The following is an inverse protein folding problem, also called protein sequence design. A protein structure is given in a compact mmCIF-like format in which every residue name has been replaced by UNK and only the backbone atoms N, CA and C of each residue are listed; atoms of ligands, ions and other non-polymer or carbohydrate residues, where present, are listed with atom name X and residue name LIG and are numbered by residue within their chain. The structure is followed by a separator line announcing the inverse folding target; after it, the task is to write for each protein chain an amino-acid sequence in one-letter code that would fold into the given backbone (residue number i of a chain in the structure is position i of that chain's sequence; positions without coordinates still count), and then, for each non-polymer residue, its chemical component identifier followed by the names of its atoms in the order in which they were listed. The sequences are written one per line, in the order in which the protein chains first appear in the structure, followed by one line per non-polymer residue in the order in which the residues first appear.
data_IF_285165445394
#
_entry.id   IF_285165445394
#
_cell.length_a   1.000
_cell.length_b   1.000
_cell.length_c   1.000
_cell.angle_alpha   90.00
_cell.angle_beta   90.00
_cell.angle_gamma   90.00
#
_symmetry.space_group_name_H-M   'P 1'
#
loop_
_entity.id
_entity.type
_entity.pdbx_description
1 polymer ?
#
# COMPACT_ATOMS: atom_id res chain seq x y z
N UNK A 1 0.52 0.73 10.50
CA UNK A 1 -0.28 0.19 9.22
C UNK A 1 -1.86 0.47 10.12
N UNK A 2 -2.60 1.46 9.83
CA UNK A 2 -3.88 1.67 9.95
C UNK A 2 -4.68 0.82 9.05
N UNK A 3 -5.33 -0.10 9.42
CA UNK A 3 -6.81 -0.76 8.53
C UNK A 3 -7.29 -0.02 8.07
N UNK A 4 -7.76 0.12 6.25
CA UNK A 4 -8.46 0.86 5.42
C UNK A 4 -10.05 0.57 6.09
N UNK A 5 -10.78 1.72 6.03
CA UNK A 5 -12.33 1.44 6.51
C UNK A 5 -12.90 0.36 5.86
N UNK A 6 -13.55 -0.16 6.29
CA UNK A 6 -14.26 -1.44 6.20
C UNK A 6 -15.05 -0.26 4.48
N UNK A 7 -15.30 -1.09 3.57
CA UNK A 7 -15.95 -0.66 2.28
C UNK A 7 -17.85 -0.55 2.34
N UNK A 8 -18.18 -0.28 2.03
CA UNK A 8 -19.86 0.18 1.90
C UNK A 8 -20.21 -1.93 1.50
N UNK A 9 -21.71 -2.36 2.58
CA UNK A 9 -21.94 -3.43 2.06
C UNK A 9 -22.43 -3.71 1.09
N UNK A 10 -21.79 -4.92 0.66
CA UNK A 10 -22.61 -5.23 -0.91
C UNK A 10 -23.81 -6.13 -0.94
N UNK A 11 -24.64 -5.36 -2.20
CA UNK A 11 -25.57 -5.77 -2.94
C UNK A 11 -25.60 -7.16 -3.52
N UNK A 12 -26.44 -8.03 -2.84
CA UNK A 12 -26.59 -9.20 -3.32
C UNK A 12 -27.48 -8.61 -4.63
N UNK A 13 -27.37 -9.25 -5.82
CA UNK A 13 -28.50 -9.26 -6.88
C UNK A 13 -28.80 -10.39 -7.32
N UNK A 14 -29.95 -10.70 -7.48
CA UNK A 14 -30.86 -12.05 -7.56
C UNK A 14 -30.17 -12.61 -9.03
N UNK A 15 -29.66 -13.69 -8.64
CA UNK A 15 -29.04 -14.30 -10.04
C UNK A 15 -27.61 -14.96 -9.78
N UNK A 16 -26.65 -14.87 -8.19
CA UNK A 16 -25.90 -15.46 -7.94
C UNK A 16 -24.56 -14.43 -8.48
N UNK A 17 -24.68 -12.90 -8.41
CA UNK A 17 -24.41 -12.50 -8.80
C UNK A 17 -23.85 -11.22 -7.37
N UNK A 18 -22.54 -11.29 -6.96
CA UNK A 18 -21.77 -10.63 -6.00
C UNK A 18 -21.16 -9.05 -6.70
N UNK A 19 -20.68 -7.88 -6.20
CA UNK A 19 -20.52 -6.69 -6.66
C UNK A 19 -19.68 -5.90 -5.20
N UNK A 20 -18.61 -5.49 -5.58
CA UNK A 20 -17.57 -5.33 -3.99
C UNK A 20 -17.22 -3.91 -4.80
N UNK A 21 -17.07 -2.63 -3.96
CA UNK A 21 -16.30 -1.67 -4.31
C UNK A 21 -15.07 -1.07 -3.28
N UNK A 22 -13.83 -0.73 -4.00
CA UNK A 22 -12.58 -0.29 -2.94
C UNK A 22 -12.04 0.83 -3.95
N UNK A 23 -11.53 0.90 -2.92
CA UNK A 23 -11.02 2.47 -3.28
C UNK A 23 -9.14 1.87 -3.13
N UNK A 24 -8.35 2.31 -4.31
CA UNK A 24 -6.99 2.37 -4.61
C UNK A 24 -6.68 3.30 -4.71
N UNK A 25 -5.45 3.90 -4.52
CA UNK A 25 -4.20 5.13 -4.66
C UNK A 25 -3.11 5.22 -5.30
N UNK A 26 -3.68 6.15 -6.33
CA UNK A 26 -1.90 6.59 -7.43
C UNK A 26 -0.85 6.51 -6.90
N UNK A 27 0.11 7.02 -7.47
CA UNK A 27 1.57 7.54 -7.02
C UNK A 27 1.55 9.63 -6.81
N UNK A 28 0.09 9.84 -6.91
CA UNK A 28 -0.05 11.43 -6.31
C UNK A 28 -0.98 11.26 -5.16
N UNK A 29 -1.53 10.20 -4.80
CA UNK A 29 -2.37 10.10 -3.96
C UNK A 29 -3.80 9.95 -3.82
N UNK A 30 -4.43 10.47 -4.95
CA UNK A 30 -5.04 10.30 -5.56
C UNK A 30 -5.75 8.66 -5.61
N UNK A 31 -7.53 9.43 -5.27
CA UNK A 31 -8.69 8.11 -5.14
C UNK A 31 -8.82 7.46 -6.28
N UNK A 32 -8.97 6.60 -6.44
CA UNK A 32 -9.59 5.69 -7.71
C UNK A 32 -10.52 4.81 -6.98
N UNK A 33 -12.11 4.38 -7.28
CA UNK A 33 -12.75 3.42 -7.24
C UNK A 33 -12.92 2.42 -8.13
N UNK A 34 -12.34 1.02 -7.59
CA UNK A 34 -12.74 -0.28 -8.86
C UNK A 34 -13.68 -1.22 -7.96
N UNK A 35 -14.40 -1.34 -9.29
CA UNK A 35 -15.70 -2.32 -8.78
C UNK A 35 -15.39 -3.58 -9.78
N UNK A 36 -15.45 -4.49 -8.42
CA UNK A 36 -15.35 -6.23 -8.69
C UNK A 36 -16.51 -6.50 -8.47
N UNK A 37 -17.14 -7.37 -10.18
CA UNK A 37 -18.63 -7.53 -10.34
C UNK A 37 -18.18 -9.49 -10.49
N UNK A 38 -18.40 -10.15 -9.71
CA UNK A 38 -18.34 -11.87 -9.82
C UNK A 38 -19.54 -12.55 -9.87
N UNK A 39 -19.90 -13.58 -10.71
CA UNK A 39 -20.92 -14.04 -10.93
C UNK A 39 -20.97 -15.62 -11.55
N UNK A 40 -21.24 -16.15 -10.84
CA UNK A 40 -21.29 -17.64 -10.55
C UNK A 40 -21.84 -18.24 -12.05
N UNK A 41 -20.51 -19.09 -12.85
CA UNK A 41 -20.60 -20.00 -13.99
C UNK A 41 -21.20 -21.34 -13.61
N UNK A 42 -21.43 -21.36 -14.75
CA UNK A 42 -22.28 -22.41 -15.24
C UNK A 42 -21.55 -24.01 -14.87
N UNK A 43 -20.60 -23.89 -14.75
CA UNK A 43 -19.09 -24.89 -14.44
C UNK A 43 -19.52 -24.68 -12.51
N UNK A 44 -19.65 -25.78 -12.09
CA UNK A 44 -19.23 -26.06 -10.60
C UNK A 44 -18.18 -25.05 -9.84
N UNK A 45 -18.14 -24.96 -8.93
CA UNK A 45 -16.89 -24.06 -8.21
C UNK A 45 -16.09 -23.11 -9.28
N UNK A 46 -16.74 -22.63 -9.98
CA UNK A 46 -16.33 -21.47 -10.98
C UNK A 46 -17.05 -20.66 -10.75
N UNK A 47 -16.47 -19.15 -10.59
CA UNK A 47 -16.60 -18.09 -10.55
C UNK A 47 -16.13 -17.15 -11.99
N UNK A 48 -16.88 -16.13 -12.90
CA UNK A 48 -16.15 -15.60 -13.53
C UNK A 48 -16.26 -13.81 -12.75
N UNK A 49 -15.33 -13.36 -12.62
CA UNK A 49 -15.41 -11.64 -12.55
C UNK A 49 -14.42 -10.68 -13.38
N UNK A 50 -15.23 -9.69 -13.19
CA UNK A 50 -15.15 -8.66 -14.35
C UNK A 50 -14.46 -6.96 -13.16
N UNK A 51 -13.56 -6.56 -13.15
CA UNK A 51 -13.31 -5.43 -12.99
C UNK A 51 -13.27 -4.39 -13.52
N UNK A 52 -14.13 -3.44 -12.61
CA UNK A 52 -14.35 -1.68 -13.74
C UNK A 52 -13.74 -0.66 -13.09
N UNK A 53 -13.40 0.45 -13.50
CA UNK A 53 -13.49 1.39 -13.10
C UNK A 53 -14.46 2.54 -12.78
N UNK A 54 -14.26 3.33 -12.21
CA UNK A 54 -15.31 4.64 -11.39
C UNK A 54 -16.15 5.00 -12.76
N UNK A 55 -16.24 4.84 -14.28
CA UNK A 55 -16.36 5.57 -15.08
C UNK A 55 -16.98 3.53 -16.23
N UNK A 56 -17.16 2.53 -15.28
CA UNK A 56 -18.06 1.48 -15.71
C UNK A 56 -16.49 0.84 -16.84
N UNK A 57 -15.73 1.31 -17.11
CA UNK A 57 -14.88 0.85 -18.26
C UNK A 57 -14.11 -0.22 -17.83
N UNK A 58 -14.10 -1.61 -18.08
CA UNK A 58 -13.54 -3.20 -17.66
C UNK A 58 -12.24 -2.65 -17.90
N UNK A 59 -11.34 -2.68 -16.58
CA UNK A 59 -9.48 -2.58 -16.46
C UNK A 59 -9.18 -4.19 -15.98
N UNK A 60 -9.85 -5.22 -15.76
CA UNK A 60 -9.59 -6.32 -15.57
C UNK A 60 -8.94 -7.43 -16.82
N UNK A 61 -8.90 -8.51 -16.65
CA UNK A 61 -8.33 -9.28 -17.87
C UNK A 61 -9.79 -10.03 -18.22
N UNK A 62 -10.22 -9.83 -19.73
CA UNK A 62 -10.99 -10.71 -20.06
C UNK A 62 -10.99 -12.43 -19.68
N UNK A 63 -12.46 -13.05 -19.27
CA UNK A 63 -12.31 -13.89 -18.69
C UNK A 63 -11.82 -14.51 -17.33
N UNK A 64 -11.43 -13.61 -16.63
CA UNK A 64 -11.09 -14.00 -15.19
C UNK A 64 -11.76 -14.85 -14.38
N UNK A 65 -11.06 -15.87 -13.89
CA UNK A 65 -12.13 -16.38 -13.38
C UNK A 65 -11.52 -16.86 -11.97
N UNK A 66 -12.35 -17.16 -10.93
CA UNK A 66 -11.56 -18.17 -9.66
C UNK A 66 -12.37 -19.76 -9.55
N UNK A 67 -11.62 -20.59 -9.24
CA UNK A 67 -11.86 -21.80 -8.99
C UNK A 67 -11.64 -22.30 -7.46
N UNK A 68 -12.65 -23.36 -7.03
CA UNK A 68 -12.51 -23.21 -5.71
C UNK A 68 -12.68 -25.04 -5.35
N UNK A 69 -11.66 -25.24 -4.65
CA UNK A 69 -11.97 -26.57 -4.28
C UNK A 69 -13.54 -26.92 -2.84
N UNK A 70 -13.40 -28.33 -3.20
CA UNK A 70 -14.51 -28.94 -2.82
C UNK A 70 -14.64 -28.70 -1.09
N UNK A 71 -13.95 -27.82 -0.72
CA UNK A 71 -13.88 -27.75 0.41
C UNK A 71 -14.52 -26.02 0.72
N UNK A 72 -14.35 -25.45 -0.23
CA UNK A 72 -14.97 -24.00 -0.58
C UNK A 72 -13.33 -23.29 -0.50
N UNK A 73 -12.12 -23.42 -0.16
CA UNK A 73 -11.48 -23.13 0.03
C UNK A 73 -10.91 -22.19 -2.08
N UNK A 74 -10.19 -21.51 -2.48
CA UNK A 74 -10.01 -20.71 -3.72
C UNK A 74 -8.69 -22.13 -4.12
N UNK A 75 -8.99 -22.29 -5.31
CA UNK A 75 -8.01 -23.10 -5.63
C UNK A 75 -7.18 -22.93 -6.75
N UNK A 76 -7.76 -21.73 -7.75
CA UNK A 76 -6.85 -20.76 -8.96
C UNK A 76 -7.61 -19.61 -8.87
N UNK A 77 -6.83 -18.72 -9.60
CA UNK A 77 -6.98 -17.66 -9.70
C UNK A 77 -6.80 -16.03 -8.96
N UNK A 78 -5.67 -16.58 -8.00
CA UNK A 78 -5.24 -15.75 -6.39
C UNK A 78 -3.64 -16.04 -6.44
N UNK A 79 -3.18 -15.21 -6.27
CA UNK A 79 -3.24 -13.46 -6.40
C UNK A 79 -3.44 -13.50 -7.92
N UNK A 80 -4.72 -12.36 -8.80
CA UNK A 80 -4.81 -12.09 -10.20
C UNK A 80 -4.27 -10.57 -10.03
N UNK A 81 -3.25 -10.41 -10.98
CA UNK A 81 -2.65 -8.84 -11.36
C UNK A 81 -3.20 -8.98 -12.56
N UNK A 82 -4.33 -7.12 -12.46
CA UNK A 82 -4.56 -6.46 -13.15
C UNK A 82 -3.80 -6.09 -14.26
N UNK A 83 -4.19 -6.17 -15.80
CA UNK A 83 -3.45 -4.99 -16.63
C UNK A 83 -3.32 -3.44 -15.90
N UNK A 84 -2.33 -2.98 -16.49
CA UNK A 84 -1.85 -1.55 -15.54
C UNK A 84 -2.69 -0.90 -16.52
N UNK A 85 -3.86 0.03 -15.64
CA UNK A 85 -3.96 0.92 -15.70
C UNK A 85 -3.33 2.32 -15.81
N UNK A 86 -3.30 2.57 -16.82
CA UNK A 86 -2.87 4.15 -17.25
C UNK A 86 -3.67 5.24 -16.59
N UNK A 87 -3.38 6.14 -15.82
CA UNK A 87 -3.88 7.43 -15.73
C UNK A 87 -3.92 8.58 -16.60
N UNK A 88 -4.77 9.82 -16.81
CA UNK A 88 -4.85 10.56 -17.93
C UNK A 88 -3.83 11.69 -16.42
N UNK A 89 -4.07 11.74 -15.70
CA UNK A 89 -3.69 13.15 -14.23
C UNK A 89 -2.54 13.08 -14.37
N UNK A 90 -1.19 12.24 -14.81
CA UNK A 90 -0.13 12.96 -15.15
C UNK A 90 0.76 11.77 -13.46
N UNK A 91 -0.28 10.67 -13.29
CA UNK A 91 0.37 9.85 -12.13
C UNK A 91 0.88 8.67 -12.83
N UNK A 92 2.00 7.90 -12.22
CA UNK A 92 2.37 6.32 -12.65
C UNK A 92 1.10 5.34 -12.90
N UNK A 93 1.14 4.71 -13.66
CA UNK A 93 0.60 3.75 -14.10
C UNK A 93 -0.23 2.70 -13.04
N UNK A 94 -1.28 2.53 -12.63
CA UNK A 94 -1.78 2.01 -11.63
C UNK A 94 -1.66 0.21 -11.45
N UNK A 95 -0.81 -0.43 -10.82
CA UNK A 95 -0.77 -1.59 -11.02
C UNK A 95 -1.30 -2.24 -9.43
N UNK A 96 -2.53 -2.95 -10.06
CA UNK A 96 -3.04 -3.27 -8.94
C UNK A 96 -3.12 -5.11 -8.80
N UNK A 97 -2.99 -5.91 -7.74
CA UNK A 97 -3.07 -7.38 -7.68
C UNK A 97 -4.45 -7.74 -6.65
N UNK A 98 -5.11 -8.38 -6.86
CA UNK A 98 -6.30 -8.78 -6.22
C UNK A 98 -5.70 -10.27 -5.43
N UNK A 99 -6.13 -9.86 -4.10
CA UNK A 99 -5.64 -11.31 -3.61
C UNK A 99 -7.31 -11.88 -2.80
N UNK A 100 -7.75 -13.52 -3.64
CA UNK A 100 -8.78 -13.48 -2.98
C UNK A 100 -8.56 -14.44 -2.30
N UNK A 101 -6.92 -15.38 -2.06
CA UNK A 101 -6.70 -16.23 -0.84
C UNK A 101 -7.64 -16.44 0.31
N UNK A 102 -8.31 -15.77 0.69
CA UNK A 102 -9.04 -15.55 1.85
C UNK A 102 -10.65 -15.96 1.54
N UNK A 103 -10.90 -15.99 0.72
CA UNK A 103 -12.12 -16.18 0.38
C UNK A 103 -12.58 -17.70 0.11
N UNK A 104 -14.04 -17.72 0.62
CA UNK A 104 -15.06 -19.20 0.70
C UNK A 104 -15.92 -19.52 0.31
N UNK A 105 -16.19 -20.64 -0.66
CA UNK A 105 -17.35 -20.55 -1.16
C UNK A 105 -18.24 -21.60 -0.51
N UNK A 106 -18.98 -20.70 0.29
CA UNK A 106 -20.05 -21.77 1.37
C UNK A 106 -21.61 -21.58 0.54
N UNK A 107 -22.75 -22.35 1.25
CA UNK A 107 -24.06 -22.54 0.52
C UNK A 107 -24.71 -21.11 1.58
N UNK A 108 -25.00 -20.20 1.13
CA UNK A 108 -26.22 -18.89 1.60
C UNK A 108 -26.11 -17.38 0.80
N UNK A 109 -25.73 -16.72 1.72
CA UNK A 109 -25.80 -14.99 1.34
C UNK A 109 -24.65 -14.93 0.66
N UNK A 110 -24.06 -14.87 -0.20
CA UNK A 110 -23.08 -14.49 -0.93
C UNK A 110 -22.57 -12.97 -0.57
N UNK A 111 -21.18 -12.97 0.33
CA UNK A 111 -20.53 -11.53 0.68
C UNK A 111 -19.20 -11.67 0.47
N UNK A 112 -18.49 -10.39 -0.51
CA UNK A 112 -17.37 -9.95 -0.27
C UNK A 112 -17.13 -8.79 0.02
N UNK A 113 -16.41 -8.54 0.78
CA UNK A 113 -15.52 -7.32 1.44
C UNK A 113 -14.18 -7.04 1.36
N UNK A 114 -13.80 -5.96 0.75
CA UNK A 114 -12.12 -5.78 1.14
C UNK A 114 -11.85 -6.17 2.30
N UNK A 115 -10.81 -6.72 2.67
CA UNK A 115 -9.96 -6.82 3.73
C UNK A 115 -8.88 -5.99 3.87
N UNK A 116 -8.29 -5.56 2.84
CA UNK A 116 -6.95 -4.80 3.10
C UNK A 116 -7.15 -3.81 1.62
N UNK A 117 -6.61 -2.58 1.50
CA UNK A 117 -6.04 -2.14 0.15
C UNK A 117 -4.68 -1.45 0.64
N UNK A 118 -3.73 -1.66 -0.17
CA UNK A 118 -2.57 -1.27 0.02
C UNK A 118 -2.61 0.77 -0.80
N UNK A 119 -1.85 1.72 -0.41
CA UNK A 119 -1.75 2.54 -0.93
C UNK A 119 -2.17 3.61 0.07
N UNK A 120 -2.14 5.21 0.18
CA UNK A 120 -2.42 6.11 1.20
C UNK A 120 -2.47 7.61 -0.01
N UNK A 121 -3.59 7.86 0.51
CA UNK A 121 -4.31 9.06 0.27
C UNK A 121 -2.62 10.25 0.06
N UNK A 122 -2.82 11.59 -0.27
CA UNK A 122 -1.61 12.28 -0.13
C UNK A 122 -1.88 12.95 1.41
N UNK A 123 -0.77 13.30 2.20
CA UNK A 123 -0.82 13.68 3.15
C UNK A 123 0.12 14.65 3.58
N UNK A 124 -0.65 16.10 4.42
CA UNK A 124 0.36 16.68 4.68
C UNK A 124 1.22 16.43 6.05
N UNK A 125 2.76 16.92 6.45
CA UNK A 125 3.45 17.04 7.21
C UNK A 125 2.18 17.75 8.99
N UNK A 126 2.05 16.98 9.55
CA UNK A 126 1.73 17.32 11.02
C UNK A 126 2.79 17.57 11.55
N UNK A 127 3.75 16.83 11.89
CA UNK A 127 4.89 16.95 12.64
C UNK A 127 6.14 16.26 12.64
N UNK A 128 7.39 16.69 13.28
CA UNK A 128 8.11 16.01 13.03
C UNK A 128 9.05 15.68 14.43
N UNK A 129 9.96 15.22 13.82
CA UNK A 129 10.80 14.52 15.87
C UNK A 129 12.02 13.12 15.11
N UNK A 130 13.11 13.22 16.55
CA UNK A 130 14.35 12.80 15.96
C UNK A 130 14.36 11.23 17.00
N UNK A 131 14.32 10.24 17.21
CA UNK A 131 13.93 9.57 17.57
C UNK A 131 14.93 8.85 18.59
N UNK A 132 15.27 7.90 19.52
CA UNK A 132 16.13 7.63 20.23
C UNK A 132 17.59 7.20 18.95
N UNK A 133 16.92 6.64 18.39
CA UNK A 133 17.79 6.07 17.05
C UNK A 133 18.54 7.31 16.04
N UNK A 134 18.28 8.14 16.46
CA UNK A 134 19.17 9.49 15.53
C UNK A 134 17.87 9.72 14.66
N UNK A 135 16.86 8.87 14.37
CA UNK A 135 16.26 8.98 13.05
C UNK A 135 15.30 10.17 12.99
N UNK A 136 15.15 10.57 12.04
CA UNK A 136 14.39 12.12 12.05
C UNK A 136 13.04 11.41 11.45
N UNK A 137 12.16 11.36 12.07
CA UNK A 137 10.52 10.79 11.28
C UNK A 137 9.77 11.89 11.51
N UNK A 138 8.79 12.13 10.42
CA UNK A 138 7.72 12.72 9.91
C UNK A 138 6.34 12.22 10.02
N UNK A 139 5.51 12.81 10.53
CA UNK A 139 3.60 12.22 10.40
C UNK A 139 3.25 13.19 10.12
N UNK A 140 2.36 12.91 9.13
CA UNK A 140 1.67 13.25 8.15
C UNK A 140 0.04 12.78 8.65
N UNK A 141 -1.08 13.80 7.84
CA UNK A 141 -2.33 13.77 8.06
C UNK A 141 -2.98 12.53 7.67
N UNK A 142 -2.68 11.92 7.02
CA UNK A 142 -3.18 10.54 6.14
C UNK A 142 -2.13 9.15 6.97
N UNK A 143 -1.78 9.50 8.15
CA UNK A 143 -1.59 8.64 9.53
C UNK A 143 -0.38 8.10 9.15
N UNK A 144 0.43 8.44 8.31
CA UNK A 144 1.25 7.55 7.65
C UNK A 144 2.73 8.34 8.56
N UNK A 145 3.89 7.34 8.81
CA UNK A 145 4.80 8.05 9.98
C UNK A 145 5.88 8.12 9.02
N UNK A 146 6.72 8.33 8.41
CA UNK A 146 7.92 8.47 7.28
C UNK A 146 8.86 8.98 7.96
N UNK A 147 10.42 7.91 7.62
CA UNK A 147 11.99 7.63 8.31
C UNK A 147 12.33 8.98 6.68
N UNK A 148 12.77 10.38 7.32
CA UNK A 148 13.09 11.06 6.62
C UNK A 148 14.80 11.15 6.03
N UNK A 149 15.31 10.77 7.16
CA UNK A 149 17.24 10.82 7.51
C UNK A 149 17.18 10.01 8.99
N UNK A 150 18.47 10.14 8.80
CA UNK A 150 19.47 10.03 10.17
C UNK A 150 20.48 11.27 10.47
N UNK A 151 20.10 11.25 11.94
CA UNK A 151 21.25 12.29 12.05
C UNK A 151 23.02 11.68 12.38
N UNK A 152 23.96 11.72 12.09
CA UNK A 152 24.92 10.86 12.13
C UNK A 152 26.03 11.57 12.72
N UNK A 153 26.91 10.90 14.43
CA UNK A 153 27.76 11.66 14.57
C UNK A 153 29.19 11.34 14.43
N UNK A 154 30.15 12.03 14.73
CA UNK A 154 31.46 12.26 14.18
C UNK A 154 32.42 12.13 15.46
N UNK A 155 33.00 10.96 15.56
CA UNK A 155 34.28 10.86 16.79
C UNK A 155 35.08 10.87 16.34
N UNK A 156 36.16 11.65 16.77
CA UNK A 156 37.70 11.56 16.59
C UNK A 156 38.67 11.20 17.84
N UNK A 157 39.53 10.94 17.71
CA UNK A 157 40.33 9.83 18.70
C UNK A 157 40.66 10.77 19.85
N UNK A 158 41.13 12.31 19.42
CA UNK A 158 41.32 13.14 20.74
C UNK A 158 40.31 14.35 20.58
N UNK A 159 38.77 14.41 20.90
CA UNK A 159 38.03 15.66 20.51
C UNK A 159 38.44 16.75 20.72
N UNK A 160 39.30 17.09 22.05
CA UNK A 160 40.15 18.06 22.33
C UNK A 160 41.26 18.42 21.69
N UNK A 161 41.19 17.82 20.48
CA UNK A 161 42.70 18.29 19.55
C UNK A 161 41.92 18.94 18.20
N UNK A 162 40.10 19.15 18.48
CA UNK A 162 39.50 19.56 17.01
C UNK A 162 39.91 20.98 17.01
N UNK A 163 40.26 21.58 16.37
CA UNK A 163 40.41 23.22 16.17
C UNK A 163 38.68 23.88 16.17
N UNK A 164 38.83 24.76 16.86
CA UNK A 164 37.32 25.10 16.49
C UNK A 164 37.55 26.85 15.51
N UNK A 165 36.66 26.53 14.84
CA UNK A 165 35.96 27.80 13.77
C UNK A 165 35.41 28.42 13.96
N UNK A 166 34.28 28.64 15.19
CA UNK A 166 33.56 29.31 15.40
C UNK A 166 32.08 29.13 15.29
N UNK A 167 30.98 29.43 15.54
CA UNK A 167 29.17 29.05 15.28
C UNK A 167 29.55 27.75 15.77
N UNK A 168 29.94 27.27 16.67
CA UNK A 168 29.62 25.72 17.00
C UNK A 168 30.58 24.81 16.03
N UNK A 169 31.02 25.30 15.11
CA UNK A 169 31.97 24.31 14.28
C UNK A 169 33.08 24.24 14.71
N UNK A 170 33.44 22.83 14.21
CA UNK A 170 35.11 22.48 14.42
C UNK A 170 35.12 21.48 12.94
N UNK A 171 36.47 21.83 13.12
CA UNK A 171 37.54 21.26 11.87
C UNK A 171 38.66 20.23 12.67
N UNK A 172 38.99 19.51 11.43
CA UNK A 172 40.13 18.22 11.85
C UNK A 172 41.30 19.34 12.27
N UNK A 173 42.44 18.74 13.26
CA UNK A 173 43.63 18.88 13.41
C UNK A 173 44.92 17.88 13.36
N UNK A 174 46.34 18.35 13.34
CA UNK A 174 46.86 16.85 13.34
C UNK A 174 46.96 16.41 14.48
N UNK A 175 46.47 16.75 15.99
CA UNK A 175 46.36 16.40 16.84
C UNK A 175 44.78 16.04 17.14
N UNK A 176 43.57 15.94 16.16
CA UNK A 176 42.44 15.30 16.67
C UNK A 176 42.71 13.65 16.34
N UNK A 177 43.52 13.43 15.38
CA UNK A 177 43.48 12.18 15.05
C UNK A 177 42.32 12.10 13.64
N UNK A 178 42.31 10.53 13.47
CA UNK A 178 41.41 10.80 12.20
C UNK A 178 39.61 10.75 12.58
N UNK A 179 38.95 11.57 12.01
CA UNK A 179 37.29 11.70 11.96
C UNK A 179 36.76 10.16 11.82
N UNK A 180 35.91 9.32 12.78
CA UNK A 180 34.69 8.38 11.89
C UNK A 180 33.44 8.87 11.73
N UNK A 181 32.38 8.82 11.84
CA UNK A 181 30.90 8.58 10.71
C UNK A 181 30.85 7.49 11.45
N UNK A 182 29.57 7.69 12.59
CA UNK A 182 28.96 6.69 13.18
C UNK A 182 27.56 6.97 13.14
N UNK A 183 26.90 5.87 13.37
CA UNK A 183 25.26 6.07 13.50
C UNK A 183 25.05 6.49 15.38
N UNK A 184 24.12 7.15 15.85
CA UNK A 184 23.87 7.06 16.82
C UNK A 184 23.75 5.45 17.60
#
# INVERSE_FOLDING_TARGET
YVPAAAGPPIVLESGGKVTSTFSVFDSLGNKHALTVAMTKNATANKWDYTVKDAAGVSVGTAGAALTFNNDGSVATGSPAALPAIVLTNGAASLNVTLDFSTLTQTQGTALVTPSEVSGYASGDMTSWGIDQNGFIAASFTNGQVLKLGQIVLAVSNNPAGLMRMGDGLYDVSPNSGTVTIISP
#
